data_IF_093060679801
#
_entry.id   IF_093060679801
#
_cell.length_a   1.000
_cell.length_b   1.000
_cell.length_c   1.000
_cell.angle_alpha   90.00
_cell.angle_beta   90.00
_cell.angle_gamma   90.00
#
_symmetry.space_group_name_H-M   'P 1'
#
loop_
_entity.id
_entity.type
_entity.pdbx_description
1 polymer ?
#
# COMPACT_ATOMS: atom_id res chain seq x y z
N UNK A 1 2.30 -4.50 30.14
CA UNK A 1 0.87 -5.13 29.59
C UNK A 1 0.80 -6.48 29.77
N UNK A 2 1.97 -7.18 29.06
CA UNK A 2 2.08 -8.30 28.97
C UNK A 2 2.72 -9.59 30.44
N UNK A 3 3.03 -8.75 31.01
CA UNK A 3 3.66 -9.18 32.41
C UNK A 3 2.69 -9.24 33.58
N UNK A 4 1.32 -8.60 33.37
CA UNK A 4 -0.02 -8.23 33.72
C UNK A 4 -0.99 -9.17 33.23
N UNK A 5 -0.65 -9.48 32.24
CA UNK A 5 -1.65 -10.93 31.71
C UNK A 5 -1.07 -11.78 31.71
N UNK A 6 0.04 -12.12 32.21
CA UNK A 6 0.68 -13.15 32.98
C UNK A 6 1.01 -13.07 34.28
N UNK A 7 0.41 -12.57 35.04
CA UNK A 7 0.61 -12.11 36.41
C UNK A 7 -1.31 -12.58 37.03
N UNK A 8 -2.34 -12.24 35.89
CA UNK A 8 -3.94 -12.35 35.74
C UNK A 8 -3.61 -13.94 35.86
N UNK A 9 -2.83 -15.24 35.50
CA UNK A 9 -3.70 -16.28 35.19
C UNK A 9 -3.65 -16.75 33.78
N UNK A 10 -3.57 -15.66 32.76
CA UNK A 10 -3.83 -15.83 30.91
C UNK A 10 -2.70 -16.53 30.19
N UNK A 11 -3.33 -17.55 29.64
CA UNK A 11 -2.44 -18.77 28.81
C UNK A 11 -1.85 -17.70 27.65
N UNK A 12 -0.90 -17.98 27.58
CA UNK A 12 0.13 -17.37 25.87
C UNK A 12 -0.68 -17.16 24.86
N UNK A 13 -1.57 -17.90 24.27
CA UNK A 13 -2.79 -17.53 23.44
C UNK A 13 -3.65 -16.94 23.54
N UNK A 14 -4.32 -16.60 24.97
CA UNK A 14 -5.02 -15.48 25.74
C UNK A 14 -4.33 -14.26 25.36
N UNK A 15 -3.18 -14.39 25.58
CA UNK A 15 -2.58 -12.65 25.38
C UNK A 15 -2.41 -12.51 24.53
N UNK A 16 -1.47 -13.39 23.66
CA UNK A 16 -1.75 -12.89 22.09
C UNK A 16 -3.01 -12.15 21.09
N UNK A 17 -4.41 -12.98 21.94
CA UNK A 17 -5.50 -12.58 20.69
C UNK A 17 -5.72 -11.53 21.91
N UNK A 18 -6.14 -11.26 22.88
CA UNK A 18 -6.73 -9.99 23.50
C UNK A 18 -5.87 -9.05 24.06
N UNK A 19 -4.22 -9.33 23.59
CA UNK A 19 -3.41 -8.07 24.22
C UNK A 19 -2.80 -7.96 22.95
N UNK A 20 -2.02 -8.49 22.80
CA UNK A 20 -0.76 -8.15 21.61
C UNK A 20 -1.54 -7.78 20.13
N UNK A 21 -2.83 -9.14 19.86
CA UNK A 21 -3.16 -8.93 18.47
C UNK A 21 -3.73 -7.28 18.39
N UNK A 22 -4.74 -6.48 19.27
CA UNK A 22 -5.39 -5.56 19.22
C UNK A 22 -4.31 -4.40 19.67
N UNK A 23 -3.49 -4.50 19.80
CA UNK A 23 -2.40 -3.74 20.01
C UNK A 23 -1.20 -3.24 18.90
N UNK A 24 -1.34 -4.43 18.34
CA UNK A 24 -0.25 -4.26 17.09
C UNK A 24 -1.16 -3.81 16.05
N UNK A 25 -2.17 -4.10 16.14
CA UNK A 25 -3.63 -4.04 15.28
C UNK A 25 -3.37 -2.66 14.39
N UNK A 26 -2.90 -2.03 15.08
CA UNK A 26 -2.53 -0.02 15.03
C UNK A 26 -1.35 0.61 13.94
N UNK A 27 -0.01 -0.57 14.25
CA UNK A 27 0.88 -0.69 13.72
C UNK A 27 0.89 -1.32 12.50
N UNK A 28 0.63 -2.93 12.34
CA UNK A 28 0.05 -3.29 11.53
C UNK A 28 -0.53 -2.71 10.02
N UNK A 29 -1.75 -2.03 10.62
CA UNK A 29 -2.31 -1.11 9.54
C UNK A 29 -1.82 -0.01 8.92
N UNK A 30 -0.61 0.49 9.94
CA UNK A 30 0.38 1.39 9.19
C UNK A 30 1.59 1.32 7.91
N UNK A 31 1.51 -0.22 8.46
CA UNK A 31 2.40 -0.79 7.79
C UNK A 31 2.04 -1.16 6.49
N UNK A 32 0.57 -1.91 6.28
CA UNK A 32 0.11 -2.17 5.25
C UNK A 32 0.02 -0.98 4.53
N UNK A 33 -0.30 0.14 5.00
CA UNK A 33 -0.47 1.87 4.26
C UNK A 33 0.60 1.50 3.38
N UNK A 34 1.81 2.02 3.91
CA UNK A 34 2.94 2.09 3.43
C UNK A 34 3.15 0.74 2.21
N UNK A 35 2.86 -0.39 2.69
CA UNK A 35 3.03 -1.48 1.43
C UNK A 35 2.33 -1.31 0.31
N UNK A 36 0.79 -0.83 0.45
CA UNK A 36 0.11 -0.72 -0.73
C UNK A 36 0.37 0.22 -1.58
N UNK A 37 0.79 1.36 -1.04
CA UNK A 37 1.57 2.87 -1.83
C UNK A 37 2.73 2.40 -2.84
N UNK A 38 3.98 1.57 -1.61
CA UNK A 38 5.06 0.90 -2.85
C UNK A 38 4.55 -0.10 -3.87
N UNK A 39 3.37 -0.99 -3.62
CA UNK A 39 2.64 -1.69 -4.24
C UNK A 39 1.91 -1.58 -5.93
N UNK A 40 1.19 -0.04 -5.48
CA UNK A 40 0.98 0.47 -6.45
C UNK A 40 1.92 1.57 -7.50
N UNK A 41 3.53 1.84 -6.82
CA UNK A 41 4.06 1.95 -7.77
C UNK A 41 5.32 0.88 -8.08
N UNK A 42 5.38 -0.18 -7.87
CA UNK A 42 5.77 -1.49 -8.50
C UNK A 42 5.05 -1.27 -10.03
N UNK A 43 3.03 -1.39 -9.73
CA UNK A 43 2.73 -1.81 -10.64
C UNK A 43 2.54 -0.99 -11.39
N UNK A 44 2.69 0.33 -11.21
CA UNK A 44 2.68 1.34 -12.46
C UNK A 44 4.28 1.05 -13.29
N UNK A 45 5.27 0.41 -12.86
CA UNK A 45 6.34 0.28 -13.65
C UNK A 45 6.09 -1.59 -14.49
N UNK A 46 5.25 -1.74 -13.89
CA UNK A 46 4.88 -3.70 -14.23
C UNK A 46 4.57 -3.51 -15.79
N UNK A 47 4.07 -2.20 -16.47
CA UNK A 47 4.23 -2.22 -18.06
C UNK A 47 5.54 -2.09 -18.48
N UNK A 48 5.94 -2.03 -17.98
CA UNK A 48 7.51 -2.48 -18.69
C UNK A 48 8.08 -4.17 -19.13
N UNK A 49 7.26 -4.84 -18.04
CA UNK A 49 7.23 -6.43 -18.39
C UNK A 49 6.30 -6.79 -19.49
N UNK A 50 5.09 -6.07 -20.16
CA UNK A 50 4.50 -6.16 -20.48
C UNK A 50 2.83 -7.20 -19.87
N UNK A 51 2.95 -6.47 -18.73
CA UNK A 51 1.97 -6.61 -17.98
C UNK A 51 1.09 -5.50 -17.94
N UNK A 52 -0.82 -5.52 -18.46
CA UNK A 52 -1.40 -5.27 -18.65
C UNK A 52 -1.86 -3.85 -17.31
N UNK A 53 -1.28 -2.76 -17.38
CA UNK A 53 -1.29 -1.39 -16.60
C UNK A 53 -1.63 -0.34 -16.87
N UNK A 54 -2.29 0.60 -15.41
CA UNK A 54 -2.24 2.39 -16.24
C UNK A 54 -1.19 3.05 -16.42
N UNK A 55 0.34 2.39 -16.39
CA UNK A 55 1.45 2.55 -16.60
C UNK A 55 1.77 2.73 -18.21
N UNK A 56 0.96 1.83 -18.97
CA UNK A 56 1.45 1.38 -20.30
C UNK A 56 0.95 2.53 -21.19
N UNK A 57 0.03 3.85 -21.12
CA UNK A 57 -0.38 5.08 -21.14
C UNK A 57 1.05 6.21 -21.01
N UNK A 58 1.58 5.77 -19.90
CA UNK A 58 3.26 6.52 -19.53
C UNK A 58 4.06 6.13 -20.83
N UNK A 59 4.53 4.91 -21.00
CA UNK A 59 5.25 4.51 -22.16
C UNK A 59 5.07 4.73 -23.52
N UNK A 60 3.34 4.78 -23.79
CA UNK A 60 2.78 5.17 -25.32
C UNK A 60 3.11 7.16 -25.54
N UNK A 61 3.14 7.48 -24.00
CA UNK A 61 3.68 9.02 -24.05
C UNK A 61 4.89 8.99 -24.17
N UNK A 62 5.87 8.13 -23.72
CA UNK A 62 7.44 8.88 -24.18
C UNK A 62 8.18 8.48 -24.97
N UNK A 63 6.91 7.21 -26.00
CA UNK A 63 8.00 7.53 -27.29
C UNK A 63 7.07 8.30 -28.50
N UNK A 64 6.35 9.18 -28.25
CA UNK A 64 5.38 9.76 -28.99
C UNK A 64 6.37 11.78 -28.83
N UNK A 65 6.41 12.14 -30.28
CA UNK A 65 6.83 13.20 -30.19
C UNK A 65 6.70 14.23 -29.16
N UNK A 66 5.45 14.26 -28.61
CA UNK A 66 4.95 15.36 -27.94
C UNK A 66 3.71 14.51 -26.96
N UNK A 67 4.55 13.34 -26.15
CA UNK A 67 4.34 12.38 -25.65
C UNK A 67 3.67 13.29 -24.02
N UNK A 68 3.83 14.33 -23.72
CA UNK A 68 3.73 15.24 -22.41
C UNK A 68 2.22 15.09 -22.06
N UNK A 69 1.36 15.30 -22.44
CA UNK A 69 -0.26 14.86 -22.27
C UNK A 69 -0.81 13.71 -22.31
N UNK A 70 0.21 12.35 -22.43
CA UNK A 70 -0.14 10.65 -22.22
C UNK A 70 0.52 10.16 -21.03
N UNK A 71 2.07 10.96 -20.78
CA UNK A 71 2.63 10.97 -19.37
C UNK A 71 1.38 11.31 -18.27
N UNK A 72 1.08 12.50 -18.70
CA UNK A 72 0.18 13.02 -17.55
C UNK A 72 -0.97 12.29 -17.09
N UNK A 73 -1.23 12.06 -18.22
CA UNK A 73 -2.77 10.90 -18.53
C UNK A 73 -2.61 9.79 -17.72
N UNK A 74 -1.45 8.92 -17.72
CA UNK A 74 -1.07 7.68 -17.04
C UNK A 74 -0.89 8.33 -16.21
N UNK A 75 -0.41 9.44 -15.47
CA UNK A 75 0.58 9.69 -13.96
C UNK A 75 -0.44 9.78 -13.30
N UNK A 76 -1.28 11.34 -13.39
CA UNK A 76 -2.48 11.97 -12.67
C UNK A 76 -3.42 10.72 -11.86
N UNK A 77 -3.69 9.74 -12.61
CA UNK A 77 -4.90 8.66 -12.57
C UNK A 77 -4.28 7.76 -11.37
N UNK A 78 -2.99 7.51 -11.64
CA UNK A 78 -1.94 6.62 -11.05
C UNK A 78 -1.75 7.23 -9.30
N UNK A 79 -1.31 8.41 -9.43
CA UNK A 79 -0.94 8.76 -8.28
C UNK A 79 -2.52 9.51 -7.12
N UNK A 80 -3.34 9.55 -8.08
CA UNK A 80 -4.69 10.16 -7.22
C UNK A 80 -5.36 8.75 -6.64
N UNK A 81 -4.68 7.35 -7.38
CA UNK A 81 -5.34 5.91 -6.80
C UNK A 81 -4.42 5.74 -5.25
N UNK A 82 -2.97 6.13 -5.59
CA UNK A 82 -2.23 6.10 -4.70
C UNK A 82 -2.42 7.18 -3.80
N UNK A 83 -2.91 8.42 -3.58
CA UNK A 83 -3.14 8.87 -2.29
C UNK A 83 -4.88 8.67 -2.04
N UNK A 84 -5.68 8.30 -2.71
CA UNK A 84 -6.92 7.69 -2.03
C UNK A 84 -7.18 6.25 -1.29
N UNK A 85 -5.82 5.34 -1.42
CA UNK A 85 -5.50 4.21 -1.08
C UNK A 85 -4.64 4.85 0.51
N UNK A 86 -3.57 6.06 0.40
CA UNK A 86 -2.82 6.27 1.62
C UNK A 86 -4.09 6.97 2.45
N UNK A 87 -4.97 7.82 2.37
CA UNK A 87 -5.62 8.54 2.66
C UNK A 87 -6.99 7.77 3.81
N UNK A 88 -7.27 6.53 2.63
CA UNK A 88 -8.47 5.12 3.01
C UNK A 88 -7.93 4.88 4.61
N UNK A 89 -6.82 4.30 4.53
CA UNK A 89 -6.18 3.60 5.83
C UNK A 89 -5.09 4.57 6.75
N UNK A 90 -5.76 5.70 6.65
CA UNK A 90 -5.40 6.58 7.86
C UNK A 90 -6.19 6.64 8.88
#
# INVERSE_FOLDING_TARGET
IKDAGKGMGMTGNQILRMIELPLSLSVIIGGVRIALVVAIGIVAIGSFIGAPTLGDIIIRGTNSTDGTTFILAGAIPIALIAIIIDIGLR
#
